data_IF_225517643898
#
_entry.id   IF_225517643898
#
_cell.length_a   1.000
_cell.length_b   1.000
_cell.length_c   1.000
_cell.angle_alpha   90.00
_cell.angle_beta   90.00
_cell.angle_gamma   90.00
#
_symmetry.space_group_name_H-M   'P 1'
#
loop_
_entity.id
_entity.type
_entity.pdbx_description
1 polymer ?
#
# COMPACT_ATOMS: atom_id res chain seq x y z
N UNK A 1 8.34 18.00 -0.27
CA UNK A 1 8.15 17.48 -2.30
C UNK A 1 8.45 16.35 -2.31
N UNK A 2 8.09 15.56 -3.46
CA UNK A 2 7.72 14.47 -3.41
C UNK A 2 7.62 14.21 -4.95
N UNK A 3 8.77 12.82 -5.40
CA UNK A 3 8.60 12.89 -6.73
C UNK A 3 9.64 12.16 -7.61
N UNK A 4 9.89 11.85 -8.98
CA UNK A 4 11.33 11.39 -9.67
C UNK A 4 11.95 12.67 -9.72
N UNK A 5 13.69 12.34 -9.73
CA UNK A 5 14.48 14.00 -9.64
C UNK A 5 15.11 13.27 -10.69
N UNK A 6 15.24 12.14 -10.90
CA UNK A 6 15.93 11.74 -12.07
C UNK A 6 17.72 11.87 -11.81
N UNK A 7 17.83 11.66 -10.43
CA UNK A 7 19.12 12.20 -9.90
C UNK A 7 19.38 11.47 -8.73
N UNK A 8 20.88 11.09 -8.32
CA UNK A 8 20.81 10.09 -6.71
C UNK A 8 21.54 11.50 -5.88
N UNK A 9 21.35 10.75 -4.90
CA UNK A 9 21.98 11.30 -3.71
C UNK A 9 23.19 11.31 -2.72
N UNK A 10 23.04 9.94 -2.64
CA UNK A 10 24.36 8.96 -2.31
C UNK A 10 24.84 8.04 -3.52
N UNK A 11 26.10 7.48 -2.99
CA UNK A 11 26.53 6.35 -3.48
C UNK A 11 26.16 5.23 -3.97
N UNK A 12 25.38 4.81 -2.42
CA UNK A 12 24.51 3.81 -2.18
C UNK A 12 22.67 3.96 -2.72
N UNK A 13 22.72 5.01 -3.43
CA UNK A 13 21.41 5.48 -4.38
C UNK A 13 22.19 4.20 -5.90
N UNK A 14 22.94 4.09 -6.15
CA UNK A 14 23.25 2.85 -7.31
C UNK A 14 23.68 2.11 -7.09
N UNK A 15 23.41 0.84 -7.96
CA UNK A 15 23.82 -0.29 -7.96
C UNK A 15 25.31 -0.70 -8.82
N UNK A 16 25.24 0.76 -9.78
CA UNK A 16 26.41 0.19 -10.78
C UNK A 16 27.46 1.28 -10.09
N UNK A 17 28.88 0.67 -8.81
CA UNK A 17 29.52 1.53 -8.11
C UNK A 17 30.50 1.86 -9.13
N UNK A 18 31.03 0.96 -10.03
CA UNK A 18 32.46 1.41 -11.35
C UNK A 18 32.31 2.70 -11.49
N UNK A 19 30.91 3.67 -12.20
CA UNK A 19 30.94 4.89 -12.46
C UNK A 19 31.09 6.05 -11.41
N UNK A 20 31.77 5.54 -9.66
CA UNK A 20 32.21 6.06 -9.03
C UNK A 20 33.22 7.74 -9.54
N UNK A 21 33.86 8.03 -10.70
CA UNK A 21 34.01 9.56 -11.08
C UNK A 21 33.37 9.91 -12.24
N UNK A 22 32.30 9.26 -12.18
CA UNK A 22 31.26 10.20 -13.15
C UNK A 22 30.13 10.69 -12.42
N UNK A 23 29.57 10.33 -10.67
CA UNK A 23 28.58 11.02 -10.10
C UNK A 23 29.22 11.98 -9.24
N UNK A 24 30.24 12.59 -9.37
CA UNK A 24 30.50 13.55 -8.48
C UNK A 24 29.28 14.88 -8.49
N UNK A 25 28.77 14.95 -9.54
CA UNK A 25 28.04 16.23 -9.66
C UNK A 25 26.68 15.33 -9.80
N UNK A 26 26.15 14.99 -8.50
CA UNK A 26 24.73 15.08 -8.70
C UNK A 26 24.12 16.39 -9.02
N UNK A 27 23.34 16.41 -9.76
CA UNK A 27 22.90 17.89 -10.45
C UNK A 27 22.82 18.69 -9.45
N UNK A 28 23.56 19.74 -9.36
CA UNK A 28 24.14 20.86 -8.26
C UNK A 28 22.58 21.98 -7.83
N UNK A 29 21.84 21.73 -8.64
CA UNK A 29 20.01 22.01 -8.09
C UNK A 29 19.67 21.06 -6.86
N UNK A 30 19.91 19.47 -7.57
CA UNK A 30 19.06 18.87 -5.97
C UNK A 30 19.73 18.91 -4.82
N UNK A 31 21.19 19.02 -4.55
CA UNK A 31 21.71 19.62 -3.28
C UNK A 31 21.71 20.59 -3.14
N UNK A 32 21.86 21.82 -4.15
CA UNK A 32 21.49 22.87 -3.48
C UNK A 32 19.75 23.26 -3.12
N UNK A 33 18.72 22.83 -3.74
CA UNK A 33 17.41 22.50 -3.37
C UNK A 33 17.43 22.35 -1.78
N UNK A 34 17.88 21.08 -1.88
CA UNK A 34 17.43 20.41 -0.33
C UNK A 34 18.64 21.10 0.57
N UNK A 35 19.60 21.99 0.32
CA UNK A 35 20.10 22.54 1.21
C UNK A 35 19.15 24.36 1.79
N UNK A 36 19.16 24.66 0.36
CA UNK A 36 18.14 26.26 0.38
C UNK A 36 17.61 25.51 1.38
N UNK A 37 16.35 24.72 1.02
CA UNK A 37 15.21 24.68 1.97
C UNK A 37 15.17 23.77 3.13
N UNK A 38 16.37 23.55 3.36
CA UNK A 38 17.11 22.58 4.90
C UNK A 38 16.05 21.21 4.76
N UNK A 39 15.84 20.53 3.60
CA UNK A 39 14.92 19.35 3.43
C UNK A 39 15.73 18.27 4.00
N UNK A 40 15.36 17.12 4.47
CA UNK A 40 15.75 16.02 4.51
C UNK A 40 14.94 15.10 3.56
N UNK A 41 16.02 13.90 2.92
CA UNK A 41 15.64 12.65 2.11
C UNK A 41 15.15 11.54 3.45
N UNK A 42 13.92 11.81 3.73
CA UNK A 42 13.31 10.98 5.21
C UNK A 42 13.56 9.22 4.50
N UNK A 43 12.92 8.70 3.84
CA UNK A 43 13.86 6.96 3.42
C UNK A 43 14.86 6.91 3.94
N UNK A 44 16.37 7.45 3.57
CA UNK A 44 17.43 7.14 3.93
C UNK A 44 17.90 7.69 5.59
N UNK A 45 17.09 8.46 6.33
CA UNK A 45 16.35 8.92 7.45
C UNK A 45 16.30 8.07 8.24
N UNK A 46 14.82 6.98 7.92
CA UNK A 46 14.56 5.83 8.22
C UNK A 46 15.24 4.65 8.19
N UNK A 47 15.99 4.55 7.13
CA UNK A 47 16.38 3.27 6.35
C UNK A 47 17.82 3.71 6.26
N UNK A 48 18.95 3.96 7.12
CA UNK A 48 20.55 4.15 6.84
C UNK A 48 21.31 3.29 5.95
N UNK A 49 20.92 1.62 6.21
CA UNK A 49 21.85 1.22 6.15
C UNK A 49 21.05 -0.17 4.96
N UNK A 50 19.63 0.50 4.97
CA UNK A 50 19.22 -0.48 3.86
C UNK A 50 19.86 0.27 2.35
N UNK A 51 19.77 -0.37 1.28
CA UNK A 51 19.63 -0.75 0.03
C UNK A 51 18.56 -1.00 -0.61
N UNK A 52 17.80 -0.27 -1.54
CA UNK A 52 16.67 -0.44 -2.15
C UNK A 52 16.74 0.66 -3.15
N UNK A 53 15.94 0.40 -4.41
CA UNK A 53 16.28 1.22 -5.72
C UNK A 53 14.52 1.55 -5.92
N UNK A 54 14.59 2.15 -6.36
CA UNK A 54 13.29 2.90 -6.96
C UNK A 54 12.81 3.32 -8.59
N UNK A 55 14.31 3.07 -9.16
CA UNK A 55 14.25 2.19 -10.47
C UNK A 55 14.94 1.30 -11.22
N UNK A 56 14.22 0.44 -12.35
CA UNK A 56 15.66 -0.84 -12.46
C UNK A 56 15.14 -0.59 -14.03
N UNK A 57 16.44 -0.99 -14.63
CA UNK A 57 16.61 -1.41 -16.25
C UNK A 57 15.95 -2.75 -16.01
N UNK A 58 15.27 -3.30 -16.91
CA UNK A 58 14.94 -4.71 -17.68
C UNK A 58 15.73 -5.68 -17.27
N UNK A 59 17.25 -5.31 -17.84
CA UNK A 59 17.91 -6.36 -17.76
C UNK A 59 18.36 -6.54 -16.01
N UNK A 60 18.19 -6.01 -15.07
CA UNK A 60 18.25 -6.26 -14.03
C UNK A 60 19.60 -5.68 -13.52
N UNK A 61 20.26 -5.56 -14.29
CA UNK A 61 21.88 -5.23 -13.85
C UNK A 61 21.99 -3.28 -13.50
N UNK A 62 20.81 -2.77 -13.66
CA UNK A 62 20.97 -1.79 -13.67
C UNK A 62 20.32 -0.80 -12.68
N UNK A 63 20.35 -0.39 -11.38
CA UNK A 63 19.24 0.32 -10.57
C UNK A 63 19.82 1.23 -9.74
N UNK A 64 18.81 2.22 -9.57
CA UNK A 64 18.96 3.85 -8.85
C UNK A 64 17.71 3.92 -7.94
N UNK A 65 18.26 4.92 -6.75
CA UNK A 65 16.92 5.71 -6.51
C UNK A 65 17.23 6.67 -6.66
N UNK A 66 16.31 7.32 -7.02
CA UNK A 66 15.47 8.26 -8.01
C UNK A 66 14.34 9.22 -7.85
N UNK A 67 13.57 8.48 -7.08
CA UNK A 67 12.23 8.44 -6.24
C UNK A 67 12.36 9.19 -4.75
N UNK A 68 12.14 10.10 -4.42
CA UNK A 68 12.54 10.98 -3.02
C UNK A 68 11.05 11.61 -2.97
N UNK A 69 10.93 11.23 -1.17
CA UNK A 69 10.21 12.57 -0.34
C UNK A 69 11.36 12.99 0.18
N UNK A 70 11.31 14.50 0.24
CA UNK A 70 12.09 15.49 0.52
C UNK A 70 11.01 16.06 1.43
N UNK A 71 11.45 16.01 3.05
CA UNK A 71 10.91 16.63 3.77
C UNK A 71 11.36 17.75 4.62
N UNK A 72 10.70 19.26 5.43
CA UNK A 72 11.44 19.78 6.20
C UNK A 72 11.95 18.93 7.42
N UNK A 73 12.47 19.26 8.33
CA UNK A 73 13.00 18.68 10.08
C UNK A 73 11.68 18.86 10.53
N UNK A 74 10.95 19.66 10.39
CA UNK A 74 9.96 19.89 11.59
C UNK A 74 8.86 19.09 11.11
N UNK A 75 8.66 18.44 10.01
CA UNK A 75 7.63 17.75 9.69
C UNK A 75 8.24 15.85 10.21
N UNK A 76 9.58 15.89 10.48
CA UNK A 76 10.34 14.66 10.54
C UNK A 76 9.38 14.00 11.95
N UNK A 77 8.84 14.57 12.69
CA UNK A 77 8.35 13.44 14.09
C UNK A 77 6.76 13.52 13.68
N UNK A 78 6.13 13.73 12.42
CA UNK A 78 4.84 13.34 12.13
C UNK A 78 5.13 12.23 11.42
N UNK A 79 6.14 11.70 10.79
CA UNK A 79 6.61 10.76 9.83
C UNK A 79 6.66 9.32 10.43
N UNK A 80 5.44 8.43 10.08
CA UNK A 80 5.68 7.49 10.57
C UNK A 80 6.84 6.31 9.95
N UNK A 81 6.55 6.10 8.98
CA UNK A 81 7.24 5.37 7.81
C UNK A 81 7.18 5.78 6.57
N UNK A 82 8.85 5.37 6.05
CA UNK A 82 9.14 6.23 4.51
C UNK A 82 9.19 4.51 4.21
N UNK A 83 8.62 4.07 3.06
CA UNK A 83 9.12 2.29 2.96
C UNK A 83 9.01 2.81 0.74
N UNK A 84 9.78 1.75 0.40
CA UNK A 84 9.52 1.27 -1.26
C UNK A 84 8.96 0.51 -1.60
N UNK A 85 8.06 0.69 -2.24
CA UNK A 85 7.08 -0.99 -2.57
C UNK A 85 6.98 -1.52 -3.56
N UNK A 86 7.18 -2.75 -4.05
CA UNK A 86 6.73 -2.86 -5.34
C UNK A 86 5.27 -2.56 -5.94
N UNK A 87 5.29 -1.83 -7.21
CA UNK A 87 4.24 -1.73 -8.12
C UNK A 87 3.95 -2.54 -9.24
N UNK A 88 2.73 -3.34 -9.08
CA UNK A 88 2.07 -4.00 -10.03
C UNK A 88 1.35 -3.07 -11.52
N UNK A 89 2.12 -2.91 -11.84
CA UNK A 89 2.22 -2.06 -13.49
C UNK A 89 3.46 -2.53 -14.11
N UNK A 90 2.40 -3.34 -15.13
CA UNK A 90 3.43 -4.00 -16.37
C UNK A 90 4.28 -3.14 -17.00
N UNK A 91 3.74 -1.65 -17.04
CA UNK A 91 4.63 -0.87 -17.91
C UNK A 91 5.48 -0.18 -16.86
N UNK A 92 5.77 -0.01 -15.77
CA UNK A 92 6.43 0.52 -15.02
C UNK A 92 7.90 -0.19 -14.37
N UNK A 93 9.06 0.66 -14.75
CA UNK A 93 10.91 0.26 -14.58
C UNK A 93 10.75 0.45 -12.61
N UNK A 94 9.70 1.72 -12.41
CA UNK A 94 9.71 1.91 -10.97
C UNK A 94 8.94 1.17 -9.94
N UNK A 95 9.40 1.62 -8.75
CA UNK A 95 8.84 0.26 -7.53
C UNK A 95 7.75 2.08 -6.67
N UNK A 96 6.85 2.04 -6.35
CA UNK A 96 6.57 3.32 -5.16
C UNK A 96 6.94 3.07 -4.32
N UNK A 97 7.37 4.87 -3.92
CA UNK A 97 7.51 5.35 -2.51
C UNK A 97 6.44 5.94 -1.45
N UNK A 98 6.12 5.42 -0.62
CA UNK A 98 5.25 5.22 0.34
C UNK A 98 5.39 6.23 1.53
N UNK A 99 4.75 7.00 1.87
CA UNK A 99 4.79 7.87 3.41
C UNK A 99 4.01 7.91 4.21
N UNK A 100 4.00 7.21 5.22
CA UNK A 100 3.13 7.00 6.46
C UNK A 100 2.68 8.06 7.31
N UNK A 101 2.35 9.24 7.44
CA UNK A 101 2.25 10.69 8.26
C UNK A 101 1.07 9.88 9.11
N UNK A 102 1.63 11.05 10.59
CA UNK A 102 0.54 10.66 11.34
C UNK A 102 0.02 12.15 11.38
N UNK A 103 -1.21 12.19 11.40
CA UNK A 103 -2.29 13.47 11.13
C UNK A 103 -2.59 13.48 12.91
N UNK A 104 -3.32 14.87 12.63
CA UNK A 104 -4.30 14.83 14.45
C UNK A 104 -5.28 13.45 14.24
N UNK A 105 -5.55 13.20 15.23
CA UNK A 105 -7.07 11.95 15.58
C UNK A 105 -8.07 12.93 15.20
N UNK A 106 -8.73 12.91 13.99
CA UNK A 106 -10.23 13.53 13.97
C UNK A 106 -10.83 12.44 14.10
N UNK A 107 -11.90 12.49 15.00
CA UNK A 107 -12.40 12.38 15.37
C UNK A 107 -13.94 12.09 14.64
N UNK A 108 -13.87 11.17 13.60
CA UNK A 108 -14.94 11.00 12.43
C UNK A 108 -15.65 9.79 13.40
N UNK A 109 -16.61 10.08 13.50
CA UNK A 109 -17.64 9.26 13.74
C UNK A 109 -17.98 7.82 12.31
N UNK A 110 -18.91 6.18 13.15
CA UNK A 110 -18.65 5.75 12.43
C UNK A 110 -19.31 5.40 11.45
N UNK A 111 -20.22 6.51 10.90
CA UNK A 111 -20.49 7.50 9.43
C UNK A 111 -22.16 6.38 9.29
N UNK A 112 -22.79 6.74 8.31
CA UNK A 112 -23.40 5.55 8.17
C UNK A 112 -23.12 4.23 7.50
N UNK A 113 -22.95 3.01 7.72
CA UNK A 113 -23.03 1.68 7.21
C UNK A 113 -23.92 1.73 5.65
N UNK A 114 -23.46 1.72 4.33
CA UNK A 114 -23.90 0.97 3.54
C UNK A 114 -23.66 0.10 2.77
N UNK A 115 -23.92 -1.14 2.29
CA UNK A 115 -23.74 -2.27 1.58
C UNK A 115 -23.21 -2.22 0.26
N UNK A 116 -21.83 -2.98 0.33
CA UNK A 116 -21.37 -2.95 -1.15
C UNK A 116 -21.90 -3.59 -2.46
N UNK A 117 -22.90 -2.51 -3.01
CA UNK A 117 -23.46 -3.54 -3.86
C UNK A 117 -22.73 -4.20 -4.88
N UNK A 118 -21.04 -4.61 -5.07
CA UNK A 118 -20.26 -4.92 -5.90
C UNK A 118 -20.85 -6.66 -5.01
N UNK A 119 -21.23 -7.03 -3.92
CA UNK A 119 -21.25 -8.32 -3.77
C UNK A 119 -22.90 -8.74 -3.78
N UNK A 120 -23.59 -8.25 -3.93
CA UNK A 120 -24.40 -8.68 -5.01
C UNK A 120 -24.36 -9.96 -5.80
N UNK A 121 -22.99 -9.85 -6.72
CA UNK A 121 -22.43 -11.06 -7.82
C UNK A 121 -21.68 -11.79 -6.86
N UNK A 122 -21.24 -11.62 -6.24
CA UNK A 122 -20.84 -13.03 -5.14
C UNK A 122 -21.54 -14.07 -5.04
N UNK A 123 -21.46 -15.15 -5.52
CA UNK A 123 -22.19 -16.39 -5.25
C UNK A 123 -22.10 -16.98 -4.15
N UNK A 124 -21.04 -16.97 -3.24
CA UNK A 124 -21.25 -17.57 -2.14
C UNK A 124 -22.29 -16.55 -1.32
N UNK A 125 -22.26 -14.63 -1.30
CA UNK A 125 -22.36 -14.24 -0.09
C UNK A 125 -24.73 -14.51 -0.96
N UNK A 126 -24.99 -14.20 -1.91
CA UNK A 126 -25.85 -14.53 -2.58
C UNK A 126 -26.55 -16.27 -1.99
N UNK A 127 -26.35 -17.18 -2.09
CA UNK A 127 -26.40 -18.32 -1.48
C UNK A 127 -26.58 -18.67 -0.20
N UNK A 128 -26.09 -17.70 0.80
CA UNK A 128 -26.15 -17.58 1.90
C UNK A 128 -27.37 -16.49 2.39
N UNK A 129 -27.68 -15.59 1.58
CA UNK A 129 -28.99 -15.20 1.80
C UNK A 129 -30.16 -16.21 1.07
N UNK A 130 -29.88 -16.51 -0.08
CA UNK A 130 -30.97 -17.13 -0.07
C UNK A 130 -31.63 -18.31 1.07
N UNK A 131 -30.63 -18.67 1.79
CA UNK A 131 -30.64 -19.91 2.39
C UNK A 131 -31.38 -19.18 3.70
N UNK A 132 -30.95 -17.90 4.23
CA UNK A 132 -31.46 -17.22 5.05
C UNK A 132 -33.09 -16.97 4.81
N UNK A 133 -33.30 -16.59 3.56
CA UNK A 133 -34.96 -16.26 2.66
C UNK A 133 -35.56 -17.48 3.29
N UNK A 134 -35.30 -19.12 2.63
CA UNK A 134 -35.69 -19.70 2.83
C UNK A 134 -35.68 -20.51 4.69
N UNK A 135 -35.27 -20.19 5.42
CA UNK A 135 -35.02 -20.23 6.78
C UNK A 135 -36.21 -19.55 6.74
N UNK A 136 -36.37 -18.37 6.83
CA UNK A 136 -37.56 -17.25 7.60
C UNK A 136 -38.84 -18.09 6.69
N UNK A 137 -39.15 -18.13 5.52
CA UNK A 137 -40.17 -18.36 4.48
C UNK A 137 -40.44 -19.59 5.48
N UNK A 138 -40.21 -20.51 5.83
CA UNK A 138 -40.43 -21.78 6.86
C UNK A 138 -40.90 -20.96 8.56
N UNK A 139 -40.25 -20.52 8.95
CA UNK A 139 -41.02 -19.74 10.13
C UNK A 139 -41.84 -18.77 10.09
N UNK A 140 -42.80 -18.43 8.93
CA UNK A 140 -43.65 -17.77 8.59
C UNK A 140 -44.83 -18.60 8.65
N UNK A 141 -44.62 -19.68 8.09
CA UNK A 141 -46.06 -20.85 8.27
C UNK A 141 -46.35 -21.30 9.29
N UNK A 142 -45.40 -21.31 10.66
CA UNK A 142 -45.74 -21.66 12.10
C UNK A 142 -45.96 -19.91 12.96
N UNK A 143 -45.77 -18.91 12.77
CA UNK A 143 -45.62 -17.91 13.60
C UNK A 143 -47.34 -16.89 13.54
N UNK A 144 -47.21 -16.59 14.47
CA UNK A 144 -48.55 -15.33 14.62
C UNK A 144 -48.11 -14.02 14.34
N UNK A 145 -47.13 -13.35 14.66
CA UNK A 145 -46.08 -12.37 14.39
C UNK A 145 -45.36 -12.01 13.53
N UNK A 146 -45.96 -11.50 12.37
CA UNK A 146 -44.99 -11.73 10.97
C UNK A 146 -44.16 -10.06 11.00
N UNK A 147 -44.49 -9.27 11.76
CA UNK A 147 -43.45 -7.97 12.07
C UNK A 147 -42.45 -8.61 12.44
N UNK A 148 -42.22 -9.23 13.72
CA UNK A 148 -41.24 -9.47 14.50
C UNK A 148 -39.96 -10.18 13.45
N UNK A 149 -41.11 -11.22 12.83
CA UNK A 149 -40.03 -12.38 11.65
C UNK A 149 -39.52 -11.24 10.63
N UNK A 150 -39.77 -10.32 10.41
CA UNK A 150 -39.49 -9.17 9.21
C UNK A 150 -38.36 -8.44 9.93
N UNK A 151 -38.92 -7.99 10.96
CA UNK A 151 -37.45 -7.42 12.33
C UNK A 151 -36.00 -7.91 11.79
N UNK A 152 -36.60 -9.57 12.98
CA UNK A 152 -35.60 -10.37 12.83
C UNK A 152 -34.40 -10.62 11.55
N UNK A 153 -35.56 -10.88 10.62
CA UNK A 153 -34.70 -10.96 9.20
C UNK A 153 -33.71 -10.22 8.64
N UNK A 154 -34.60 -9.01 8.68
CA UNK A 154 -33.52 -7.98 7.96
C UNK A 154 -32.36 -7.66 9.43
N UNK A 155 -32.55 -7.62 10.45
CA UNK A 155 -31.18 -7.80 11.10
C UNK A 155 -30.06 -8.73 10.94
N UNK A 156 -30.89 -9.91 10.62
CA UNK A 156 -29.49 -11.13 10.28
C UNK A 156 -29.35 -10.84 9.22
N UNK A 157 -29.70 -10.29 8.10
CA UNK A 157 -29.22 -10.31 6.71
C UNK A 157 -28.07 -9.05 6.89
N UNK A 158 -28.66 -8.11 7.60
CA UNK A 158 -27.26 -6.94 7.78
C UNK A 158 -26.07 -7.64 8.58
N UNK A 159 -26.78 -8.35 9.40
CA UNK A 159 -24.97 -9.08 10.03
C UNK A 159 -24.41 -9.93 9.39
N UNK A 160 -24.89 -10.95 8.77
CA UNK A 160 -24.55 -11.69 7.60
C UNK A 160 -23.62 -10.60 6.25
N UNK A 161 -24.35 -9.59 6.56
CA UNK A 161 -23.44 -8.81 4.80
C UNK A 161 -22.34 -8.19 5.93
N UNK A 162 -22.12 -7.75 6.93
CA UNK A 162 -21.36 -7.05 7.57
C UNK A 162 -20.24 -8.13 7.75
N UNK A 163 -20.68 -8.75 8.22
CA UNK A 163 -19.36 -9.48 8.82
C UNK A 163 -19.01 -10.39 7.08
N UNK A 164 -19.71 -10.86 6.31
CA UNK A 164 -19.38 -11.50 4.80
C UNK A 164 -18.55 -10.35 4.19
N UNK A 165 -18.79 -9.51 4.34
CA UNK A 165 -18.29 -8.03 3.82
C UNK A 165 -16.46 -7.56 4.71
N UNK A 166 -16.65 -7.63 5.72
CA UNK A 166 -15.48 -7.74 6.26
C UNK A 166 -14.23 -9.03 6.17
N UNK A 167 -14.44 -10.24 6.26
CA UNK A 167 -14.51 -11.09 6.03
C UNK A 167 -13.65 -10.89 4.55
N UNK A 168 -14.34 -10.54 3.28
CA UNK A 168 -13.65 -10.60 2.34
C UNK A 168 -12.68 -9.36 1.82
N UNK A 169 -13.22 -8.14 2.51
CA UNK A 169 -11.99 -7.36 2.49
C UNK A 169 -11.01 -7.41 3.08
N UNK A 170 -10.94 -8.31 4.41
CA UNK A 170 -9.70 -8.85 5.01
C UNK A 170 -8.75 -9.95 4.36
N UNK A 171 -9.04 -10.77 3.38
CA UNK A 171 -9.17 -11.64 2.60
C UNK A 171 -7.92 -11.02 1.90
N UNK A 172 -8.62 -10.07 0.98
CA UNK A 172 -8.56 -9.24 -0.53
C UNK A 172 -7.03 -8.57 0.03
N UNK A 173 -7.12 -7.79 1.39
CA UNK A 173 -5.64 -7.29 2.12
C UNK A 173 -4.65 -8.31 2.41
N UNK A 174 -5.07 -9.30 3.04
CA UNK A 174 -4.30 -10.37 3.23
C UNK A 174 -3.28 -10.69 2.09
N UNK A 175 -4.21 -11.41 1.04
CA UNK A 175 -3.46 -11.77 -0.27
C UNK A 175 -2.38 -10.89 -0.41
N UNK A 176 -3.29 -9.29 -0.89
CA UNK A 176 -2.11 -8.27 -1.52
C UNK A 176 -0.84 -7.96 -0.65
N UNK A 177 -1.07 -8.20 0.83
CA UNK A 177 0.13 -7.95 1.46
C UNK A 177 1.21 -8.94 1.39
N UNK A 178 0.65 -10.36 1.17
CA UNK A 178 1.48 -11.42 0.80
C UNK A 178 1.98 -11.59 -0.44
N UNK A 179 1.58 -10.80 -1.70
CA UNK A 179 2.15 -10.66 -2.84
C UNK A 179 3.08 -9.62 -2.73
N UNK A 180 2.84 -8.78 -2.06
CA UNK A 180 3.52 -7.39 -2.06
C UNK A 180 4.85 -7.89 -0.96
N UNK A 181 4.65 -8.39 -0.16
CA UNK A 181 6.28 -9.14 1.03
C UNK A 181 6.88 -10.03 0.04
N UNK A 182 6.24 -11.09 -1.07
CA UNK A 182 6.94 -11.49 -1.85
C UNK A 182 8.00 -10.92 -3.09
N UNK A 183 7.34 -9.76 -3.65
CA UNK A 183 7.35 -9.33 -4.36
C UNK A 183 8.75 -8.49 -4.01
N UNK A 184 9.26 -7.75 -2.72
CA UNK A 184 10.15 -7.29 -1.82
C UNK A 184 11.18 -7.82 -1.75
N UNK A 185 10.50 -9.75 -1.42
CA UNK A 185 11.90 -10.12 -1.00
C UNK A 185 12.89 -10.62 -1.99
N UNK A 186 11.51 -11.04 -3.53
CA UNK A 186 12.90 -10.69 -4.71
C UNK A 186 13.67 -9.56 -5.31
N UNK A 187 13.23 -8.51 -4.70
CA UNK A 187 13.60 -7.36 -5.15
C UNK A 187 14.93 -6.95 -4.15
N UNK A 188 14.48 -6.89 -2.83
CA UNK A 188 15.63 -7.07 -2.15
C UNK A 188 17.17 -8.42 -2.56
N UNK A 189 16.60 -9.41 -2.74
CA UNK A 189 18.03 -10.69 -3.05
C UNK A 189 18.37 -9.97 -4.63
N UNK A 190 17.69 -9.23 -5.44
CA UNK A 190 17.96 -8.75 -7.08
C UNK A 190 19.09 -7.47 -6.69
N UNK A 191 18.96 -7.09 -5.38
CA UNK A 191 19.46 -5.84 -5.00
C UNK A 191 20.98 -6.21 -4.06
N UNK A 192 20.32 -7.36 -3.69
CA UNK A 192 21.97 -8.20 -3.06
C UNK A 192 23.01 -9.13 -4.15
N UNK A 193 22.21 -9.39 -5.02
CA UNK A 193 22.76 -10.00 -6.09
C UNK A 193 24.09 -9.26 -6.91
N UNK A 194 25.31 -9.22 -6.55
CA UNK A 194 26.58 -8.64 -7.39
C UNK A 194 25.84 -8.67 -9.13
N UNK A 195 26.76 -8.33 -10.04
CA UNK A 195 26.16 -7.92 -10.91
C UNK A 195 27.34 -9.53 -11.46
N UNK A 196 27.16 -10.34 -11.78
CA UNK A 196 27.66 -11.69 -13.06
C UNK A 196 28.59 -11.20 -13.47
N UNK A 197 30.16 -10.42 -13.31
CA UNK A 197 30.89 -10.56 -14.52
C UNK A 197 30.84 -10.78 -15.83
#
# INVERSE_FOLDING_TARGET
MGGDFNDILKINDTKNKKTKNKFDKPVHGLKTLIKYFKFIDIWRDKNPTQIQYTWRRKSGLEATRIDFFLVSKECKAQIVKADIRPIILKSTDHNGISLKIRTQKVNRGKGYWKLNSSILNDRDYCCNIEKLIKYYENKEKTTENIGILWDNFKSEVRDISLDFCKRKAKQKRDKIQTFENDLNKLNIKLDQSESAD
#
